data_IF_136497067870
#
_entry.id   IF_136497067870
#
_cell.length_a   1.000
_cell.length_b   1.000
_cell.length_c   1.000
_cell.angle_alpha   90.00
_cell.angle_beta   90.00
_cell.angle_gamma   90.00
#
_symmetry.space_group_name_H-M   'P 1'
#
loop_
_entity.id
_entity.type
_entity.pdbx_description
1 polymer ?
#
# COMPACT_ATOMS: atom_id res chain seq x y z
N UNK A 1 6.50 9.75 11.77
CA UNK A 1 6.69 9.94 10.64
C UNK A 1 6.71 10.44 9.32
N UNK A 2 7.22 11.10 8.39
CA UNK A 2 7.03 12.39 7.39
C UNK A 2 5.74 11.87 5.96
N UNK A 3 5.19 12.77 5.60
CA UNK A 3 4.83 12.70 4.32
C UNK A 3 5.55 12.03 3.36
N UNK A 4 6.80 12.38 3.25
CA UNK A 4 7.91 11.98 2.08
C UNK A 4 8.16 10.25 2.44
N UNK A 5 8.16 10.05 3.44
CA UNK A 5 8.04 8.22 3.43
C UNK A 5 7.04 7.72 3.34
N UNK A 6 5.94 8.16 3.36
CA UNK A 6 4.97 7.65 3.49
C UNK A 6 4.85 8.04 1.91
N UNK A 7 4.99 8.55 0.67
CA UNK A 7 5.06 8.62 -0.65
C UNK A 7 6.44 8.00 -1.27
N UNK A 8 7.37 7.54 -0.66
CA UNK A 8 8.25 6.80 -1.14
C UNK A 8 7.40 5.49 -0.74
N UNK A 9 7.29 5.15 0.36
CA UNK A 9 6.33 3.48 0.23
C UNK A 9 5.72 3.51 -0.87
N UNK A 10 5.03 4.42 -0.91
CA UNK A 10 3.48 3.67 -1.90
C UNK A 10 3.89 4.06 -3.34
N UNK A 11 4.93 4.69 -3.45
CA UNK A 11 5.86 4.27 -4.58
C UNK A 11 6.08 3.46 -5.25
N UNK A 12 7.28 2.38 -3.99
CA UNK A 12 7.50 1.15 -3.98
C UNK A 12 6.76 0.32 -3.48
N UNK A 13 5.11 0.03 -3.36
CA UNK A 13 4.22 -1.11 -3.48
C UNK A 13 3.76 -1.29 -4.78
N UNK A 14 3.51 0.74 -5.38
CA UNK A 14 2.65 0.81 -6.52
C UNK A 14 4.06 0.14 -7.63
N UNK A 15 5.58 0.02 -7.61
CA UNK A 15 5.59 -0.56 -8.34
C UNK A 15 5.48 -2.07 -8.47
N UNK A 16 5.48 -2.60 -6.93
CA UNK A 16 5.74 -4.24 -6.60
C UNK A 16 4.50 -4.68 -6.67
N UNK A 17 3.55 -3.80 -7.06
CA UNK A 17 2.12 -4.66 -6.96
C UNK A 17 1.40 -4.17 -7.92
N UNK A 18 1.57 -2.83 -8.57
CA UNK A 18 0.53 -2.65 -9.60
C UNK A 18 -0.51 -1.81 -9.15
N UNK A 19 -0.76 -1.96 -8.10
CA UNK A 19 -1.83 -1.04 -7.17
C UNK A 19 -2.05 0.54 -7.66
N UNK A 20 -3.18 0.90 -7.19
CA UNK A 20 -2.95 2.69 -7.15
C UNK A 20 -1.90 3.38 -6.44
N UNK A 21 -1.59 4.37 -6.43
CA UNK A 21 -0.98 4.85 -5.48
C UNK A 21 -2.03 5.23 -4.09
N UNK A 22 -3.30 5.42 -3.92
CA UNK A 22 -4.38 5.45 -2.76
C UNK A 22 -4.44 4.35 -2.17
N UNK A 23 -4.59 2.96 -2.75
CA UNK A 23 -4.25 1.77 -2.40
C UNK A 23 -3.65 1.60 -1.37
N UNK A 24 -2.08 1.99 -2.22
CA UNK A 24 -0.98 2.08 -1.31
C UNK A 24 -0.71 2.71 -0.02
N UNK A 25 -1.65 4.25 -0.40
CA UNK A 25 -0.90 4.77 1.36
C UNK A 25 -2.26 4.20 2.07
N UNK A 26 -3.33 3.09 1.39
CA UNK A 26 -4.19 3.16 2.92
C UNK A 26 -3.50 1.95 3.50
N UNK A 27 -3.17 0.95 2.52
CA UNK A 27 -2.32 -0.27 3.06
C UNK A 27 -1.28 0.18 4.09
N UNK A 28 -0.63 0.78 3.59
CA UNK A 28 0.80 1.47 4.94
C UNK A 28 0.02 1.70 6.36
N UNK A 29 -1.23 3.00 5.88
CA UNK A 29 -1.57 3.58 6.99
C UNK A 29 -2.30 2.65 8.09
N UNK A 30 -3.22 1.26 6.98
CA UNK A 30 -3.79 0.21 7.82
C UNK A 30 -2.29 -0.55 8.70
N UNK A 31 -1.24 -0.31 8.15
CA UNK A 31 -0.75 -1.62 8.86
C UNK A 31 0.51 -0.40 9.78
N UNK A 32 -0.16 0.65 10.04
CA UNK A 32 0.71 1.57 10.64
C UNK A 32 2.68 1.41 9.75
N UNK A 33 2.52 1.64 8.74
CA UNK A 33 3.25 1.44 7.96
C UNK A 33 4.54 0.30 7.76
N UNK A 34 4.20 -0.89 8.08
CA UNK A 34 4.66 -1.79 7.29
C UNK A 34 4.82 -2.20 6.15
N UNK A 35 5.73 -1.87 5.46
CA UNK A 35 6.05 -2.65 4.06
C UNK A 35 5.03 -3.87 3.59
N UNK A 36 6.23 -4.90 4.64
CA UNK A 36 5.81 -5.79 4.72
C UNK A 36 4.35 -6.47 4.13
N UNK A 37 3.91 -6.47 5.42
CA UNK A 37 2.55 -6.57 5.59
C UNK A 37 1.36 -5.81 4.48
N UNK A 38 1.89 -4.62 4.43
CA UNK A 38 1.51 -3.73 3.20
C UNK A 38 1.46 -4.48 1.86
N UNK A 39 2.30 -5.19 1.75
CA UNK A 39 2.61 -5.97 0.72
C UNK A 39 1.97 -7.31 0.41
N UNK A 40 2.02 -7.74 1.54
CA UNK A 40 1.17 -8.93 1.02
C UNK A 40 -0.65 -8.82 1.05
N UNK A 41 -0.93 -7.61 1.53
CA UNK A 41 -2.55 -6.79 1.85
C UNK A 41 -2.63 -7.14 0.33
N UNK A 42 -1.75 -6.28 -0.29
CA UNK A 42 -1.80 -5.77 -1.71
C UNK A 42 -1.97 -6.89 -2.90
N UNK A 43 -0.76 -8.14 -2.78
CA UNK A 43 -0.82 -9.04 -3.13
C UNK A 43 -1.76 -9.87 -3.27
N UNK A 44 -2.47 -10.01 -2.22
CA UNK A 44 -3.74 -11.04 -1.80
C UNK A 44 -4.79 -10.08 -2.05
N UNK A 45 -5.01 -9.23 -2.82
CA UNK A 45 -5.59 -8.60 -3.68
C UNK A 45 -7.01 -8.01 -2.49
N UNK A 46 -6.50 -7.04 -1.65
CA UNK A 46 -6.58 -6.42 -0.71
C UNK A 46 -7.54 -4.94 -1.15
N UNK A 47 -6.97 -4.48 -1.70
CA UNK A 47 -7.46 -3.15 -2.82
C UNK A 47 -8.70 -3.76 -3.35
N UNK A 48 -8.96 -4.85 -4.06
CA UNK A 48 -10.02 -5.53 -4.71
C UNK A 48 -11.78 -5.69 -4.27
N UNK A 49 -10.92 -6.03 -2.88
CA UNK A 49 -12.26 -6.00 -2.13
C UNK A 49 -13.40 -5.07 -1.72
N UNK A 50 -12.88 -3.69 -2.46
CA UNK A 50 -13.54 -3.12 -2.33
C UNK A 50 -14.38 -2.58 -3.22
N UNK A 51 -14.61 -3.35 -4.62
CA UNK A 51 -15.15 -3.44 -6.08
C UNK A 51 -16.27 -4.30 -5.59
N UNK A 52 -15.93 -5.01 -4.96
CA UNK A 52 -17.54 -6.42 -5.03
C UNK A 52 -18.35 -5.96 -4.43
#
# INVERSE_FOLDING_TARGET
>A
MSKEELKELSFKLRKETGAGVMDCKKALIKFDYDYDKALGWLKLGGHLKYTI
#
